data_IF_390348300218
#
_entry.id   IF_390348300218
#
_cell.length_a   1.000
_cell.length_b   1.000
_cell.length_c   1.000
_cell.angle_alpha   90.00
_cell.angle_beta   90.00
_cell.angle_gamma   90.00
#
_symmetry.space_group_name_H-M   'P 1'
#
loop_
_entity.id
_entity.type
_entity.pdbx_description
1 polymer ?
#
# COMPACT_ATOMS: atom_id res chain seq x y z
N UNK A 1 -7.97 23.16 4.30
CA UNK A 1 -6.56 22.46 3.84
C UNK A 1 -5.90 22.43 3.14
N UNK A 2 -3.96 22.70 2.57
CA UNK A 2 -3.89 22.37 1.93
C UNK A 2 -4.05 20.39 1.42
N UNK A 3 -4.36 20.01 0.60
CA UNK A 3 -4.12 18.36 0.85
C UNK A 3 -2.92 18.18 0.57
N UNK A 4 -2.40 17.20 1.11
CA UNK A 4 -1.12 16.20 1.06
C UNK A 4 -0.98 15.51 -0.75
N UNK A 5 0.22 16.10 -1.47
CA UNK A 5 0.13 15.37 -2.52
C UNK A 5 0.45 13.68 -2.55
N UNK A 6 0.34 12.48 -3.04
CA UNK A 6 0.75 11.60 -2.62
C UNK A 6 0.74 10.44 -3.92
N UNK A 7 1.91 9.88 -4.09
CA UNK A 7 2.15 8.74 -4.80
C UNK A 7 1.71 7.40 -4.46
N UNK A 8 0.77 6.52 -4.67
CA UNK A 8 0.70 5.29 -4.59
C UNK A 8 1.70 4.43 -5.22
N UNK A 9 2.37 3.20 -4.36
CA UNK A 9 3.15 2.52 -4.91
C UNK A 9 2.67 1.30 -4.63
N UNK A 10 1.87 0.61 -5.09
CA UNK A 10 1.13 -1.13 -4.83
C UNK A 10 1.71 -2.07 -5.74
N UNK A 11 1.33 -3.66 -5.15
CA UNK A 11 1.23 -4.30 -5.65
C UNK A 11 0.41 -5.01 -5.62
N UNK A 12 -1.16 -4.46 -5.81
CA UNK A 12 -2.59 -5.00 -5.94
C UNK A 12 -2.96 -5.73 -7.27
N UNK A 13 -3.36 -6.66 -6.33
CA UNK A 13 -3.49 -8.72 -7.47
C UNK A 13 -2.61 -9.44 -6.23
N UNK A 14 -1.72 -9.26 -5.98
CA UNK A 14 -0.95 -10.29 -5.10
C UNK A 14 -2.35 -10.82 -4.09
N UNK A 15 -1.78 -9.87 -2.82
CA UNK A 15 -3.43 -9.49 -1.65
C UNK A 15 -4.07 -8.79 -1.92
N UNK A 16 -5.94 -8.74 -1.83
CA UNK A 16 -6.48 -7.75 -1.54
C UNK A 16 -6.62 -6.77 -1.01
N UNK A 17 -5.96 -6.77 0.12
CA UNK A 17 -5.58 -5.77 1.22
C UNK A 17 -5.09 -4.39 0.23
N UNK A 18 -4.19 -4.24 -0.34
CA UNK A 18 -4.34 -3.15 -1.73
C UNK A 18 -5.27 -2.64 -2.16
N UNK A 19 -6.37 -3.28 -2.68
CA UNK A 19 -7.93 -2.73 -2.99
C UNK A 19 -8.41 -2.30 -1.58
N UNK A 20 -8.50 -2.27 -0.75
CA UNK A 20 -9.02 -1.97 0.49
C UNK A 20 -8.27 -0.69 1.25
N UNK A 21 -7.21 -0.58 0.54
CA UNK A 21 -6.15 0.56 0.96
C UNK A 21 -6.31 1.94 -0.37
N UNK A 22 -6.20 1.05 -1.42
CA UNK A 22 -6.68 2.21 -2.53
C UNK A 22 -8.12 3.12 -2.56
N UNK A 23 -9.39 2.23 -1.89
CA UNK A 23 -10.26 2.81 -1.64
C UNK A 23 -10.41 3.71 -0.26
N UNK A 24 -9.88 3.23 0.66
CA UNK A 24 -9.80 3.94 1.88
C UNK A 24 -8.27 5.65 1.49
N UNK A 25 -7.65 5.20 0.27
CA UNK A 25 -6.30 6.44 0.21
C UNK A 25 -7.80 7.79 -0.57
N UNK A 26 -8.79 7.30 -1.45
CA UNK A 26 -9.49 7.75 -2.44
C UNK A 26 -10.45 8.64 -1.92
N UNK A 27 -10.85 8.11 -0.87
CA UNK A 27 -11.78 8.83 -0.27
C UNK A 27 -11.24 8.95 1.12
N UNK A 28 -10.13 9.50 1.25
CA UNK A 28 -9.33 10.41 2.54
C UNK A 28 -9.46 11.86 1.66
N UNK A 29 -10.25 12.47 2.98
CA UNK A 29 -10.19 14.09 2.37
C UNK A 29 -8.91 14.72 2.17
N UNK A 30 -7.86 14.27 2.84
CA UNK A 30 -6.92 15.38 3.63
C UNK A 30 -5.79 14.64 2.30
N UNK A 31 -5.76 13.85 1.44
CA UNK A 31 -5.13 13.24 0.10
C UNK A 31 -4.98 13.68 -1.06
N UNK A 32 -4.05 14.06 -1.60
CA UNK A 32 -4.62 14.49 -3.25
C UNK A 32 -3.22 13.29 -4.04
N UNK A 33 -3.95 12.40 -4.46
CA UNK A 33 -3.62 11.28 -4.88
C UNK A 33 -3.16 12.10 -6.71
N UNK A 34 -2.08 11.85 -6.63
CA UNK A 34 -1.19 12.23 -8.04
C UNK A 34 -0.78 11.07 -9.10
N UNK A 35 -0.83 10.52 -8.71
CA UNK A 35 0.31 9.08 -9.20
C UNK A 35 -0.27 7.58 -8.33
N UNK A 36 -0.80 6.78 -9.40
CA UNK A 36 -0.77 5.14 -9.02
C UNK A 36 0.57 4.26 -9.76
N UNK A 37 1.23 3.87 -9.50
CA UNK A 37 2.16 3.07 -9.77
C UNK A 37 2.08 1.87 -9.48
N UNK A 38 1.97 0.68 -10.45
CA UNK A 38 2.30 -0.67 -10.50
C UNK A 38 3.74 -1.59 -9.86
N UNK A 39 4.12 -2.14 -9.29
CA UNK A 39 4.55 -2.96 -8.92
C UNK A 39 5.06 -4.06 -8.87
N UNK A 40 6.03 -5.16 -9.11
CA UNK A 40 6.39 -6.85 -9.08
C UNK A 40 4.65 -7.50 -10.48
N UNK A 41 5.18 -8.66 -10.06
CA UNK A 41 3.80 -9.67 -10.51
C UNK A 41 4.03 -9.03 -11.69
N UNK A 42 2.99 -9.12 -12.73
CA UNK A 42 2.13 -8.48 -13.63
C UNK A 42 1.50 -7.34 -13.61
N UNK A 43 2.42 -5.97 -13.65
CA UNK A 43 2.02 -4.69 -13.77
C UNK A 43 0.80 -4.33 -14.78
N UNK A 44 0.64 -4.68 -15.20
CA UNK A 44 -0.53 -4.46 -16.53
C UNK A 44 -1.57 -4.98 -15.93
N UNK A 45 -1.94 -6.25 -15.81
CA UNK A 45 -2.59 -6.92 -14.91
C UNK A 45 -3.54 -6.19 -13.48
N UNK A 46 -2.30 -5.57 -12.98
CA UNK A 46 -2.04 -4.50 -11.53
C UNK A 46 -3.05 -3.42 -12.16
N UNK A 47 -2.49 -3.28 -13.07
CA UNK A 47 -2.91 -1.80 -13.23
C UNK A 47 -4.70 -1.60 -13.39
N UNK A 48 -4.69 -2.74 -14.63
CA UNK A 48 -6.49 -3.02 -14.84
C UNK A 48 -7.43 -2.81 -13.29
N UNK A 49 -6.82 -3.21 -12.61
CA UNK A 49 -7.48 -3.72 -11.08
C UNK A 49 -8.15 -2.01 -10.80
N UNK A 50 -6.45 -1.12 -10.41
CA UNK A 50 -6.68 0.47 -10.36
C UNK A 50 -7.24 0.59 -11.24
N UNK A 51 -7.45 0.80 -12.66
CA UNK A 51 -8.74 1.35 -13.35
C UNK A 51 -10.08 1.30 -12.89
N UNK A 52 -10.48 -0.18 -13.09
CA UNK A 52 -11.42 -0.75 -12.46
C UNK A 52 -12.07 -0.11 -11.51
N UNK A 53 -11.46 -0.32 -10.61
CA UNK A 53 -11.89 0.45 -9.34
C UNK A 53 -11.75 1.93 -9.24
N UNK A 54 -10.76 2.87 -9.80
CA UNK A 54 -10.72 4.12 -10.21
C UNK A 54 -12.43 5.05 -10.94
N UNK A 55 -12.53 3.39 -12.20
CA UNK A 55 -13.62 4.41 -13.14
C UNK A 55 -15.13 4.26 -11.86
N UNK A 56 -15.25 3.00 -11.17
CA UNK A 56 -16.53 2.69 -10.51
C UNK A 56 -16.53 3.86 -9.37
N UNK A 57 -15.36 4.55 -9.13
CA UNK A 57 -15.46 5.33 -7.96
C UNK A 57 -15.36 7.09 -8.49
N UNK A 58 -15.72 7.16 -10.13
CA UNK A 58 -15.57 8.19 -10.78
C UNK A 58 -14.03 9.00 -10.99
N UNK A 59 -12.85 8.31 -10.58
CA UNK A 59 -11.46 8.99 -10.50
C UNK A 59 -10.90 9.09 -11.81
N UNK A 60 -10.59 9.71 -11.98
CA UNK A 60 -9.28 9.83 -13.52
C UNK A 60 -7.86 10.24 -12.51
N UNK A 61 -7.74 9.42 -11.62
CA UNK A 61 -6.11 9.46 -11.69
C UNK A 61 -5.24 8.64 -12.58
N UNK A 62 -3.78 9.35 -12.68
CA UNK A 62 -3.39 8.73 -13.38
C UNK A 62 -2.39 7.31 -12.90
N UNK A 63 -1.77 6.57 -13.67
CA UNK A 63 -1.38 4.93 -13.63
C UNK A 63 -0.29 4.91 -14.04
N UNK A 64 0.29 4.68 -13.81
CA UNK A 64 1.85 4.17 -13.76
C UNK A 64 2.25 2.61 -14.36
N UNK A 65 2.66 1.82 -15.17
CA UNK A 65 3.09 0.66 -15.28
C UNK A 65 4.36 0.76 -15.02
N UNK A 66 5.05 -0.12 -14.00
CA UNK A 66 6.19 -0.07 -12.77
C UNK A 66 6.79 -1.19 -13.49
N UNK A 67 8.18 -1.89 -12.74
CA UNK A 67 8.97 -2.91 -13.33
C UNK A 67 7.76 -4.41 -12.55
N UNK A 68 7.63 -5.25 -12.85
CA UNK A 68 6.95 -6.60 -12.79
C UNK A 68 8.06 -7.48 -13.69
N UNK A 69 7.56 -8.95 -13.10
CA UNK A 69 7.88 -10.43 -13.91
C UNK A 69 5.85 -11.31 -13.94
N UNK A 70 5.67 -10.66 -15.42
CA UNK A 70 4.62 -11.45 -15.38
C UNK A 70 4.03 -13.06 -15.62
N UNK A 71 5.59 -13.52 -15.81
CA UNK A 71 5.67 -15.18 -15.71
C UNK A 71 5.40 -15.97 -14.82
N UNK A 72 5.60 -14.80 -13.21
CA UNK A 72 5.82 -15.38 -12.03
C UNK A 72 4.85 -14.85 -10.70
N UNK A 73 3.82 -14.02 -11.92
CA UNK A 73 3.29 -13.49 -10.95
C UNK A 73 1.77 -14.18 -10.66
N UNK A 74 1.13 -13.52 -9.14
CA UNK A 74 0.49 -14.47 -8.89
C UNK A 74 -1.19 -13.79 -9.00
N UNK A 75 -2.01 -13.79 -9.89
CA UNK A 75 -2.87 -12.71 -10.45
C UNK A 75 -4.75 -13.52 -9.53
N UNK A 76 -4.52 -13.41 -8.28
CA UNK A 76 -5.51 -14.08 -7.49
C UNK A 76 -7.18 -13.33 -8.00
N UNK A 77 -6.91 -11.93 -8.40
CA UNK A 77 -7.89 -11.09 -8.45
C UNK A 77 -8.22 -10.97 -10.07
N UNK A 78 -7.16 -12.22 -10.94
CA UNK A 78 -7.55 -12.21 -12.46
C UNK A 78 -9.12 -11.97 -13.08
N UNK A 79 -10.03 -12.79 -12.32
CA UNK A 79 -11.33 -13.11 -12.76
C UNK A 79 -12.26 -11.86 -12.37
N UNK A 80 -12.13 -10.92 -11.75
CA UNK A 80 -12.17 -9.75 -11.28
C UNK A 80 -12.23 -8.59 -12.60
N UNK A 81 -10.76 -8.87 -13.48
CA UNK A 81 -10.78 -8.07 -14.47
C UNK A 81 -10.80 -8.14 -16.23
N UNK A 82 -10.63 -9.58 -15.99
CA UNK A 82 -10.75 -10.56 -16.87
C UNK A 82 -11.74 -9.77 -18.49
N UNK A 83 -12.59 -9.24 -17.98
CA UNK A 83 -13.60 -8.70 -19.30
C UNK A 83 -13.60 -7.40 -19.02
N UNK A 84 -12.35 -6.55 -18.23
CA UNK A 84 -12.13 -5.02 -17.99
C UNK A 84 -11.07 -4.58 -18.98
N UNK A 85 -12.03 -4.41 -20.41
CA UNK A 85 -10.81 -3.24 -21.05
C UNK A 85 -10.38 -1.76 -20.49
N UNK A 86 -8.62 -1.89 -20.24
CA UNK A 86 -8.21 -0.92 -19.51
C UNK A 86 -8.48 0.54 -20.54
N UNK A 87 -8.73 0.09 -21.83
CA UNK A 87 -8.59 1.70 -22.79
C UNK A 87 -10.26 2.19 -22.63
N UNK A 88 -11.18 1.42 -21.49
CA UNK A 88 -12.39 2.16 -21.06
C UNK A 88 -12.40 3.06 -19.74
N UNK A 89 -10.90 3.23 -19.59
CA UNK A 89 -10.31 4.16 -18.23
C UNK A 89 -10.14 5.38 -18.48
N UNK A 90 -10.53 6.54 -18.18
CA UNK A 90 -10.32 7.81 -18.81
C UNK A 90 -9.14 8.50 -18.00
N UNK A 91 -8.22 7.94 -17.13
CA UNK A 91 -7.06 8.59 -16.45
C UNK A 91 -6.23 8.34 -17.56
N UNK A 92 -5.37 8.95 -17.61
CA UNK A 92 -4.03 8.64 -18.72
C UNK A 92 -3.27 7.04 -17.73
N UNK A 93 -2.65 6.62 -18.49
CA UNK A 93 -1.84 5.67 -18.86
C UNK A 93 -0.40 5.32 -18.93
N UNK A 94 0.43 5.79 -17.96
CA UNK A 94 2.06 6.06 -18.30
C UNK A 94 2.67 4.21 -18.77
N UNK A 95 3.16 4.29 -19.74
CA UNK A 95 3.98 2.49 -19.80
C UNK A 95 5.34 2.91 -19.14
N UNK A 96 5.51 4.08 -19.00
CA UNK A 96 6.78 3.94 -17.75
C UNK A 96 6.79 4.98 -16.36
N UNK A 97 6.03 4.00 -15.48
CA UNK A 97 5.47 4.43 -14.27
C UNK A 97 6.92 5.26 -13.60
N UNK A 98 7.49 4.47 -13.80
CA UNK A 98 8.60 5.16 -12.90
C UNK A 98 9.29 6.19 -13.39
N UNK A 99 9.38 6.74 -14.94
CA UNK A 99 9.70 7.87 -15.24
C UNK A 99 8.59 9.20 -15.02
N UNK A 100 7.31 8.63 -14.62
CA UNK A 100 6.22 9.42 -14.68
C UNK A 100 5.91 9.64 -13.10
N UNK A 101 6.30 8.95 -12.47
CA UNK A 101 7.10 9.02 -10.91
C UNK A 101 8.18 10.16 -10.74
N UNK A 102 9.32 10.11 -11.51
CA UNK A 102 10.64 10.84 -11.15
C UNK A 102 10.09 12.79 -11.89
N UNK A 103 9.30 12.53 -12.82
CA UNK A 103 8.95 13.57 -13.37
C UNK A 103 7.96 14.31 -12.47
N UNK A 104 6.93 14.00 -11.67
CA UNK A 104 5.69 14.51 -10.93
C UNK A 104 7.07 14.67 -9.43
N UNK A 105 7.77 14.02 -9.08
CA UNK A 105 8.57 14.61 -7.43
C UNK A 105 9.56 15.86 -8.27
N UNK A 106 10.08 15.22 -9.68
CA UNK A 106 11.07 16.69 -10.32
C UNK A 106 9.93 18.01 -10.00
N UNK A 107 9.30 17.91 -10.72
CA UNK A 107 8.44 19.35 -11.14
C UNK A 107 7.47 19.61 -9.83
N UNK A 108 7.11 18.81 -8.82
CA UNK A 108 6.65 19.71 -7.76
C UNK A 108 7.07 20.60 -6.60
N UNK A 109 6.32 21.52 -6.42
CA UNK A 109 6.71 22.55 -5.41
C UNK A 109 6.89 22.28 -4.13
N UNK A 110 5.69 21.82 -4.18
CA UNK A 110 5.41 20.90 -2.65
C UNK A 110 6.29 19.37 -2.26
N UNK A 111 7.22 18.83 -1.20
CA UNK A 111 7.37 17.60 -1.11
C UNK A 111 6.18 16.86 -1.42
N UNK A 112 6.09 16.07 -1.96
CA UNK A 112 5.74 14.67 -2.21
C UNK A 112 5.70 13.50 -1.66
N UNK A 113 4.49 12.61 -1.13
CA UNK A 113 4.47 11.58 -0.20
C UNK A 113 4.47 10.37 -0.90
N UNK A 114 5.40 9.63 -0.71
CA UNK A 114 5.20 8.25 -1.31
C UNK A 114 4.91 7.36 -0.88
N UNK A 115 3.52 6.39 -0.62
CA UNK A 115 3.52 5.35 0.30
C UNK A 115 3.29 4.34 -1.00
N UNK A 116 3.95 3.72 0.04
CA UNK A 116 4.56 2.27 -0.88
C UNK A 116 4.44 1.16 -0.02
N UNK A 117 3.59 0.20 -0.90
CA UNK A 117 2.63 -1.23 0.02
C UNK A 117 3.13 -2.03 -1.04
N UNK A 118 3.79 -2.03 -1.99
CA UNK A 118 4.51 -3.12 -2.06
C UNK A 118 5.83 -3.21 -2.30
N UNK A 119 6.59 -4.24 -3.25
CA UNK A 119 8.12 -4.42 -3.15
C UNK A 119 8.70 -2.86 -3.86
N UNK A 120 9.23 -2.12 -2.79
CA UNK A 120 10.14 -1.20 -3.03
C UNK A 120 11.07 -1.21 -4.19
N UNK A 121 10.74 -1.59 -5.42
CA UNK A 121 11.96 -1.69 -6.40
C UNK A 121 11.87 -0.44 -7.45
N UNK A 122 10.18 0.13 -7.77
CA UNK A 122 10.18 1.12 -8.41
C UNK A 122 10.97 2.51 -8.02
N UNK A 123 10.63 2.54 -6.52
CA UNK A 123 11.56 3.67 -5.81
C UNK A 123 12.83 3.81 -5.89
N UNK A 124 13.22 2.37 -5.83
CA UNK A 124 14.74 2.36 -6.28
C UNK A 124 15.21 2.50 -7.23
N UNK A 125 14.63 2.40 -7.92
CA UNK A 125 14.46 2.32 -9.64
C UNK A 125 14.63 3.87 -9.92
N UNK A 126 13.41 4.76 -8.79
CA UNK A 126 13.17 6.35 -9.48
C UNK A 126 14.45 6.68 -8.79
N UNK A 127 15.01 6.49 -7.56
CA UNK A 127 16.27 6.99 -7.03
C UNK A 127 17.71 6.82 -8.45
N UNK A 128 17.65 5.34 -8.16
CA UNK A 128 18.47 5.68 -9.46
C UNK A 128 18.53 6.56 -10.37
N UNK A 129 17.67 6.58 -11.20
CA UNK A 129 17.29 7.80 -12.20
C UNK A 129 17.57 9.07 -11.97
N UNK A 130 17.10 9.39 -10.58
CA UNK A 130 17.01 10.29 -9.98
C UNK A 130 17.58 10.70 -8.77
N UNK A 131 18.99 10.89 -8.25
CA UNK A 131 19.49 10.52 -6.88
C UNK A 131 19.08 11.28 -6.34
N UNK A 132 18.27 12.25 -6.46
CA UNK A 132 18.46 13.75 -5.30
C UNK A 132 16.77 13.37 -5.18
N UNK A 133 15.71 12.47 -5.33
CA UNK A 133 14.28 12.18 -5.49
C UNK A 133 14.09 12.26 -4.13
N UNK A 134 15.24 11.60 -3.11
CA UNK A 134 14.24 11.62 -1.79
C UNK A 134 14.49 12.73 -1.36
N UNK A 135 15.24 14.16 -1.71
CA UNK A 135 15.42 15.44 -1.06
C UNK A 135 14.10 15.93 -1.56
N UNK A 136 13.21 15.50 -1.95
CA UNK A 136 12.24 16.23 -2.63
C UNK A 136 11.34 15.73 -1.89
N UNK A 137 10.93 14.56 -1.33
CA UNK A 137 9.89 13.53 -0.88
C UNK A 137 9.53 12.56 0.31
N UNK A 138 8.12 12.52 0.75
CA UNK A 138 9.14 11.82 1.94
C UNK A 138 8.54 10.60 1.41
N UNK A 139 9.15 9.40 2.39
CA UNK A 139 8.35 8.37 2.42
C UNK A 139 7.28 7.68 3.09
N UNK A 140 6.12 6.87 3.05
CA UNK A 140 5.84 6.21 4.19
C UNK A 140 5.36 4.69 3.42
N UNK A 141 5.43 3.78 4.25
CA UNK A 141 5.94 2.27 3.87
C UNK A 141 5.38 1.13 4.51
N UNK A 142 4.36 0.43 3.71
CA UNK A 142 4.38 -1.26 4.45
C UNK A 142 4.99 -1.90 4.50
N UNK A 143 6.40 -2.04 5.21
CA UNK A 143 7.22 -3.09 5.14
C UNK A 143 7.72 -2.81 6.76
N UNK A 144 8.44 -4.55 6.71
CA UNK A 144 9.18 -5.07 7.91
C UNK A 144 8.46 -5.71 8.78
N UNK A 145 9.31 -6.30 9.78
CA UNK A 145 8.33 -7.04 10.79
C UNK A 145 9.91 -6.69 11.92
N UNK A 146 9.63 -5.77 13.08
CA UNK A 146 10.46 -5.75 14.28
C UNK A 146 10.63 -6.70 15.16
N UNK A 147 9.58 -6.63 15.83
CA UNK A 147 9.53 -7.47 17.35
C UNK A 147 8.14 -8.19 17.25
N UNK A 148 6.90 -8.07 16.56
CA UNK A 148 6.05 -8.92 15.83
C UNK A 148 5.75 -9.73 14.36
N UNK A 149 5.82 -10.51 14.35
CA UNK A 149 5.23 -11.40 12.92
C UNK A 149 3.87 -11.55 12.25
N UNK A 150 3.88 -12.29 11.51
CA UNK A 150 2.38 -12.41 10.84
C UNK A 150 1.82 -13.49 12.15
N UNK A 151 0.49 -12.87 12.10
CA UNK A 151 -0.58 -12.95 12.91
C UNK A 151 -0.08 -12.78 14.53
N UNK A 152 0.11 -11.64 14.65
CA UNK A 152 0.83 -11.18 15.85
C UNK A 152 1.62 -11.83 16.79
N UNK A 153 2.70 -12.53 16.31
CA UNK A 153 3.02 -13.56 16.96
C UNK A 153 4.85 -13.20 17.80
N UNK A 154 4.78 -13.26 18.51
CA UNK A 154 6.48 -12.57 19.01
C UNK A 154 7.54 -12.78 18.15
N UNK A 155 8.24 -12.16 17.89
CA UNK A 155 9.62 -12.54 17.48
C UNK A 155 9.00 -11.65 15.64
N UNK A 156 10.14 -11.76 14.68
CA UNK A 156 10.19 -11.44 13.42
C UNK A 156 9.97 -12.40 11.88
N UNK A 157 9.31 -11.99 11.31
CA UNK A 157 9.22 -13.10 10.15
C UNK A 157 9.67 -11.52 8.95
N UNK A 158 9.97 -12.88 7.59
CA UNK A 158 10.45 -12.07 6.30
C UNK A 158 9.09 -11.77 6.03
N UNK A 159 9.28 -10.25 6.01
CA UNK A 159 7.83 -9.35 5.76
C UNK A 159 7.65 -9.42 4.28
N UNK A 160 6.58 -9.74 3.38
CA UNK A 160 6.53 -9.84 1.89
C UNK A 160 7.15 -9.03 1.37
N UNK A 161 6.93 -7.67 1.39
CA UNK A 161 7.37 -6.89 0.35
C UNK A 161 8.90 -6.38 1.11
N UNK A 162 9.52 -6.79 2.28
CA UNK A 162 10.68 -6.81 2.35
C UNK A 162 11.64 -7.75 1.43
N UNK A 163 11.15 -9.07 1.48
CA UNK A 163 11.27 -10.31 1.42
C UNK A 163 11.68 -10.46 -0.36
N UNK A 164 10.65 -9.28 -1.27
CA UNK A 164 10.35 -9.60 -2.53
C UNK A 164 11.61 -9.33 -2.91
N UNK A 165 11.99 -8.16 -2.31
CA UNK A 165 13.16 -6.89 -2.49
C UNK A 165 14.03 -6.43 -1.76
N UNK A 166 14.90 -7.31 -1.27
CA UNK A 166 15.67 -6.53 -0.07
C UNK A 166 17.10 -5.74 -0.60
N UNK A 167 17.06 -5.58 -2.17
CA UNK A 167 18.32 -4.92 -1.74
C UNK A 167 17.69 -3.51 -2.49
N UNK A 168 16.33 -3.03 -3.11
CA UNK A 168 15.77 -2.31 -3.20
C UNK A 168 15.16 -1.50 -1.69
N UNK A 169 14.48 -2.53 -0.99
CA UNK A 169 14.61 -1.49 0.39
C UNK A 169 15.52 -0.77 1.31
N UNK A 170 16.87 -1.85 1.29
CA UNK A 170 18.21 -1.05 1.63
C UNK A 170 18.40 -0.25 0.88
N UNK A 171 18.38 -0.16 -0.33
CA UNK A 171 18.44 1.39 -1.25
C UNK A 171 17.52 2.64 -0.37
N UNK A 172 16.14 2.26 -0.41
CA UNK A 172 15.14 3.25 0.35
C UNK A 172 15.90 3.44 1.70
N UNK A 173 16.42 2.72 2.43
CA UNK A 173 16.41 3.10 3.88
C UNK A 173 17.41 3.44 4.11
N UNK A 174 18.31 3.13 3.47
CA UNK A 174 20.03 4.36 3.46
C UNK A 174 19.77 5.65 2.58
N UNK A 175 18.63 6.14 1.68
CA UNK A 175 18.29 7.14 0.71
C UNK A 175 17.83 8.46 2.12
N UNK A 176 18.17 9.51 1.53
CA UNK A 176 17.79 10.88 2.49
C UNK A 176 16.82 11.34 2.01
N UNK A 177 15.82 10.74 2.51
CA UNK A 177 14.81 11.39 2.54
C UNK A 177 14.30 12.12 3.48
N UNK A 178 13.51 13.21 2.88
CA UNK A 178 12.80 14.26 4.03
C UNK A 178 12.33 13.25 5.43
N UNK A 179 11.35 12.52 5.21
CA UNK A 179 11.01 11.69 6.18
C UNK A 179 10.77 10.03 5.60
N UNK A 180 11.11 9.49 6.49
CA UNK A 180 11.02 7.65 6.24
C UNK A 180 10.01 7.17 7.61
N UNK A 181 8.82 7.12 7.22
CA UNK A 181 7.85 6.04 8.19
C UNK A 181 7.36 5.06 7.45
N UNK A 182 7.59 3.64 8.50
CA UNK A 182 6.93 2.72 7.91
C UNK A 182 5.97 1.98 9.51
N UNK A 183 4.91 1.20 8.51
CA UNK A 183 3.95 0.28 9.62
C UNK A 183 4.21 -0.92 9.11
N UNK A 184 5.41 -1.55 10.45
CA UNK A 184 5.50 -2.89 10.05
C UNK A 184 4.64 -3.83 10.79
N UNK A 185 4.77 -5.40 10.48
CA UNK A 185 3.74 -6.14 11.39
C UNK A 185 3.70 -6.00 12.43
N UNK A 186 3.50 -5.34 13.15
CA UNK A 186 4.31 -4.91 14.59
C UNK A 186 2.71 -4.14 14.98
N UNK A 187 2.24 -3.51 13.88
CA UNK A 187 0.51 -2.55 13.83
C UNK A 187 -0.03 -3.05 13.01
N UNK A 188 0.49 -2.90 11.39
CA UNK A 188 -0.29 -3.51 10.65
C UNK A 188 -0.80 -5.12 10.43
N UNK A 189 0.40 -5.69 10.48
CA UNK A 189 -0.61 -7.68 11.05
C UNK A 189 -1.27 -7.47 11.74
N UNK A 190 -2.16 -6.28 12.29
CA UNK A 190 -2.72 -6.67 13.77
C UNK A 190 -4.90 -5.89 13.05
N UNK A 191 -4.51 -5.67 11.81
CA UNK A 191 -5.91 -5.24 11.85
C UNK A 191 -6.46 -5.59 10.51
N UNK A 192 -7.80 -5.80 10.91
CA UNK A 192 -9.02 -7.27 10.63
C UNK A 192 -10.46 -6.15 10.80
N UNK A 193 -11.62 -6.32 9.61
CA UNK A 193 -12.62 -6.25 10.29
C UNK A 193 -13.41 -7.39 10.56
N UNK A 194 -14.06 -7.12 11.49
CA UNK A 194 -15.33 -8.15 11.96
C UNK A 194 -16.80 -7.53 12.13
N UNK A 195 -17.08 -8.40 12.27
CA UNK A 195 -18.65 -8.04 13.06
C UNK A 195 -19.63 -7.03 12.62
N UNK A 196 -19.97 -5.87 13.55
CA UNK A 196 -20.55 -4.95 13.09
C UNK A 196 -19.83 -4.05 11.64
N UNK A 197 -18.33 -3.69 12.06
CA UNK A 197 -17.59 -3.23 10.95
C UNK A 197 -17.48 -3.78 9.76
N UNK A 198 -17.09 -5.01 9.33
CA UNK A 198 -17.09 -5.74 8.26
C UNK A 198 -18.68 -5.57 7.98
N UNK A 199 -19.91 -5.50 8.55
CA UNK A 199 -21.12 -5.91 7.95
C UNK A 199 -21.53 -4.43 7.66
N UNK A 200 -21.11 -3.47 7.43
CA UNK A 200 -21.14 -2.03 7.32
C UNK A 200 -20.86 -1.96 5.90
N UNK A 201 -19.75 -2.45 5.54
CA UNK A 201 -19.27 -2.63 4.22
C UNK A 201 -19.34 -3.69 3.54
N UNK A 202 -19.99 -5.02 3.96
CA UNK A 202 -20.25 -5.87 3.07
C UNK A 202 -21.70 -6.07 2.52
N UNK A 203 -22.64 -5.16 3.46
CA UNK A 203 -23.64 -4.82 3.40
C UNK A 203 -24.12 -3.71 2.39
N UNK A 204 -23.06 -2.93 2.08
CA UNK A 204 -23.41 -1.35 0.88
C UNK A 204 -23.74 -1.55 0.05
N UNK A 205 -24.58 -0.81 0.07
CA UNK A 205 -25.26 -0.69 -1.66
C UNK A 205 -24.38 0.45 -3.06
N UNK A 206 -23.07 0.54 -1.84
CA UNK A 206 -22.70 1.74 -2.46
C UNK A 206 -21.42 1.24 -3.66
N UNK A 207 -21.35 1.29 -5.14
CA UNK A 207 -21.00 0.85 -6.09
C UNK A 207 -19.62 0.56 -6.14
N UNK A 208 -18.63 1.34 -5.87
CA UNK A 208 -17.03 1.01 -4.94
C UNK A 208 -17.29 -0.14 -4.27
N UNK A 209 -17.92 -0.25 -2.82
CA UNK A 209 -17.63 -1.50 -2.06
C UNK A 209 -18.46 -2.80 -2.30
N UNK A 210 -19.32 -2.77 -3.61
CA UNK A 210 -20.28 -3.61 -4.00
C UNK A 210 -19.14 -4.33 -4.72
N UNK A 211 -18.22 -3.44 -5.42
CA UNK A 211 -17.19 -3.59 -6.25
C UNK A 211 -15.55 -4.58 -5.20
N UNK A 212 -15.76 -3.64 -4.41
CA UNK A 212 -14.64 -4.38 -3.63
C UNK A 212 -14.45 -6.05 -2.73
N UNK A 213 -16.61 -6.00 -2.37
CA UNK A 213 -16.53 -7.33 -1.80
C UNK A 213 -16.72 -8.35 -2.62
N UNK A 214 -16.82 -7.91 -4.10
CA UNK A 214 -17.06 -8.87 -4.79
C UNK A 214 -15.74 -9.30 -5.60
N UNK A 215 -14.43 -8.85 -5.23
CA UNK A 215 -13.25 -8.67 -5.76
C UNK A 215 -12.32 -9.82 -4.51
N UNK A 216 -13.00 -9.17 -3.48
CA UNK A 216 -12.58 -9.99 -2.15
C UNK A 216 -12.86 -11.23 -2.05
N UNK A 217 -14.32 -11.39 -2.75
CA UNK A 217 -14.94 -12.79 -2.69
C UNK A 217 -14.04 -13.94 -3.87
N UNK A 218 -13.95 -13.02 -4.60
CA UNK A 218 -12.72 -13.83 -5.90
C UNK A 218 -11.64 -13.84 -5.32
N UNK A 219 -10.81 -13.29 -5.01
CA UNK A 219 -9.45 -13.65 -4.12
C UNK A 219 -9.25 -14.71 -2.62
N UNK A 220 -10.64 -14.87 -2.14
CA UNK A 220 -10.59 -15.48 -1.28
C UNK A 220 -11.06 -17.28 -1.42
N UNK A 221 -11.25 -17.45 -3.20
CA UNK A 221 -11.51 -18.06 -3.20
C UNK A 221 -10.50 -19.00 -3.80
N UNK A 222 -9.36 -17.76 -4.19
CA UNK A 222 -8.26 -18.64 -4.95
C UNK A 222 -6.71 -18.37 -4.44
N UNK A 223 -6.70 -17.77 -3.27
CA UNK A 223 -5.17 -17.58 -2.39
C UNK A 223 -4.97 -18.73 -2.14
N UNK A 224 -3.61 -19.23 -1.69
CA UNK A 224 -3.20 -20.14 -1.66
C UNK A 224 -2.60 -20.52 -0.24
N UNK A 225 -2.20 -19.36 0.59
CA UNK A 225 -1.81 -19.57 1.20
C UNK A 225 -2.28 -19.53 2.76
N UNK A 226 -4.01 -18.76 2.83
CA UNK A 226 -4.88 -19.03 4.11
C UNK A 226 -6.04 -19.10 3.95
N UNK A 227 -7.02 -19.39 4.31
CA UNK A 227 -8.53 -19.81 4.53
C UNK A 227 -8.96 -18.48 4.66
N UNK A 228 -10.08 -18.38 4.02
CA UNK A 228 -10.81 -16.82 4.14
C UNK A 228 -12.30 -16.81 4.26
N UNK A 229 -12.93 -16.82 4.97
CA UNK A 229 -13.92 -16.35 5.45
C UNK A 229 -14.57 -15.07 5.63
N UNK A 230 -14.75 -14.76 4.03
CA UNK A 230 -15.25 -13.61 3.19
C UNK A 230 -16.58 -13.45 3.61
N UNK A 231 -17.40 -14.34 3.92
CA UNK A 231 -18.33 -13.91 4.92
C UNK A 231 -18.65 -12.77 5.99
N UNK A 232 -17.95 -13.21 6.68
CA UNK A 232 -18.05 -12.84 8.12
C UNK A 232 -16.83 -12.08 8.87
N UNK A 233 -15.63 -11.90 8.01
CA UNK A 233 -14.50 -10.88 8.31
C UNK A 233 -13.20 -10.21 6.93
N UNK A 234 -12.90 -9.94 7.24
CA UNK A 234 -11.59 -9.32 5.95
C UNK A 234 -10.50 -10.05 6.40
N UNK A 235 -9.70 -10.30 5.30
CA UNK A 235 -8.40 -10.62 5.56
C UNK A 235 -7.89 -9.53 6.76
N UNK A 236 -6.33 -10.05 6.94
CA UNK A 236 -5.61 -8.62 7.46
C UNK A 236 -5.68 -7.47 6.46
N UNK A 237 -5.77 -6.41 7.05
CA UNK A 237 -6.02 -4.70 5.89
C UNK A 237 -4.13 -4.02 6.23
N UNK A 238 -3.27 -4.88 5.85
CA UNK A 238 -1.91 -4.63 5.92
C UNK A 238 -1.89 -2.97 6.16
N UNK A 239 -2.18 -2.74 4.42
CA UNK A 239 -1.67 -1.81 3.58
C UNK A 239 -2.49 -0.48 3.86
N UNK A 240 -3.88 -0.43 4.65
CA UNK A 240 -4.76 0.33 5.00
C UNK A 240 -3.71 1.11 6.22
N UNK A 241 -2.88 1.05 7.24
CA UNK A 241 -2.34 1.66 7.58
C UNK A 241 -1.34 2.59 6.96
N UNK A 242 -0.52 2.28 5.99
CA UNK A 242 0.70 3.10 5.71
C UNK A 242 -0.60 4.06 5.11
N UNK A 243 -1.40 4.01 4.57
CA UNK A 243 -2.10 5.44 4.01
C UNK A 243 -2.86 6.14 5.33
N UNK A 244 -3.13 6.03 6.44
CA UNK A 244 -3.41 6.37 7.24
C UNK A 244 -1.84 7.16 7.62
N UNK A 245 -0.81 6.46 8.08
CA UNK A 245 0.29 7.19 8.29
C UNK A 245 1.04 8.25 7.67
N UNK A 246 0.27 8.73 6.20
CA UNK A 246 0.42 9.57 5.34
C UNK A 246 -0.08 11.07 5.41
N UNK A 247 -1.10 11.00 6.37
CA UNK A 247 -1.73 12.17 7.12
C UNK A 247 -2.42 12.10 8.11
N UNK A 248 -2.48 10.98 9.19
CA UNK A 248 -1.75 10.96 10.54
C UNK A 248 -2.01 9.97 10.95
N UNK A 249 -1.05 10.15 12.19
CA UNK A 249 -0.35 8.57 13.20
C UNK A 249 -0.61 9.07 14.78
N UNK A 250 -2.04 9.87 14.60
CA UNK A 250 -2.74 9.98 16.20
C UNK A 250 -2.63 8.59 17.00
N UNK A 251 -3.26 7.66 16.69
CA UNK A 251 -3.60 6.23 17.14
C UNK A 251 -2.61 4.84 17.29
N UNK A 252 -1.08 5.48 16.81
CA UNK A 252 -0.28 4.55 17.10
C UNK A 252 0.94 5.76 17.95
N UNK A 253 1.96 4.80 18.45
CA UNK A 253 3.15 4.84 18.91
C UNK A 253 3.93 4.79 17.61
N UNK A 254 5.07 5.99 17.72
CA UNK A 254 5.90 6.07 16.54
C UNK A 254 7.78 6.32 16.81
N UNK A 255 8.63 5.31 16.92
CA UNK A 255 9.34 5.56 17.67
C UNK A 255 10.79 5.68 16.57
N UNK A 256 11.72 6.00 16.49
CA UNK A 256 12.60 6.19 15.85
C UNK A 256 13.89 4.75 15.90
N UNK A 257 13.68 4.24 14.97
CA UNK A 257 15.00 3.11 15.55
C UNK A 257 15.97 2.95 14.16
N UNK A 258 16.70 2.36 14.35
CA UNK A 258 17.77 1.94 13.64
C UNK A 258 17.60 0.92 13.12
N UNK A 259 17.39 0.65 11.44
CA UNK A 259 17.42 -0.77 10.92
C UNK A 259 18.08 -1.18 10.54
N UNK A 260 18.76 -2.46 10.36
CA UNK A 260 19.37 -3.28 9.42
C UNK A 260 18.37 -4.56 8.60
N UNK A 261 18.06 -4.56 6.95
CA UNK A 261 17.55 -5.41 6.63
C UNK A 261 18.62 -6.56 5.96
N UNK A 262 18.11 -8.25 6.55
CA UNK A 262 19.43 -8.63 6.52
C UNK A 262 18.72 -9.38 4.99
N UNK A 263 19.93 -10.35 4.71
CA UNK A 263 20.41 -10.87 2.66
C UNK A 263 18.60 -12.17 2.57
N UNK A 264 18.06 -12.39 4.01
CA UNK A 264 16.93 -13.43 3.68
C UNK A 264 15.18 -12.39 3.87
N UNK A 265 15.73 -11.13 4.79
CA UNK A 265 14.50 -10.34 4.70
C UNK A 265 14.40 -10.00 5.34
N UNK A 266 14.82 -10.18 6.70
CA UNK A 266 14.77 -9.43 8.07
C UNK A 266 14.88 -8.41 8.29
N UNK A 267 14.04 -7.64 9.05
CA UNK A 267 14.18 -6.19 9.40
C UNK A 267 15.01 -6.08 11.06
N UNK A 268 15.52 -5.85 11.46
CA UNK A 268 16.35 -6.24 12.83
C UNK A 268 16.99 -4.40 13.37
N UNK A 269 16.67 -4.50 14.57
CA UNK A 269 17.22 -3.31 15.13
C UNK A 269 18.34 -3.54 15.16
N UNK A 270 19.55 -2.23 14.61
CA UNK A 270 21.14 -2.47 14.77
C UNK A 270 21.72 -1.09 14.76
N UNK A 271 22.51 -1.05 15.68
CA UNK A 271 23.26 0.46 15.72
C UNK A 271 23.69 1.36 14.24
N UNK A 272 24.21 0.19 13.58
CA UNK A 272 24.68 0.51 12.43
C UNK A 272 24.09 0.65 11.39
N UNK A 273 22.23 0.18 11.80
CA UNK A 273 21.16 0.65 10.53
C UNK A 273 21.05 2.15 9.98
N UNK A 274 19.63 1.64 9.58
CA UNK A 274 19.44 3.41 8.69
C UNK A 274 18.37 3.74 9.74
N UNK A 275 18.65 4.99 10.41
CA UNK A 275 17.20 5.64 11.28
C UNK A 275 16.09 5.83 10.38
N UNK A 276 15.01 5.02 10.97
CA UNK A 276 13.51 4.82 10.53
C UNK A 276 12.51 5.20 11.62
N UNK A 277 11.39 6.00 11.14
CA UNK A 277 10.32 6.41 11.83
C UNK A 277 9.33 5.14 11.85
N UNK A 278 9.09 4.52 13.18
CA UNK A 278 8.44 2.98 13.14
C UNK A 278 7.40 3.27 14.02
N UNK A 279 5.88 2.88 13.26
CA UNK A 279 4.61 2.58 14.04
C UNK A 279 4.95 0.97 14.60
N UNK A 280 5.45 1.73 15.88
CA UNK A 280 5.86 0.18 16.87
C UNK A 280 4.70 -0.31 17.72
N UNK A 281 3.90 0.49 18.25
CA UNK A 281 2.43 -0.10 18.68
C UNK A 281 1.22 0.62 18.65
N UNK A 282 0.15 -0.02 18.71
CA UNK A 282 -1.28 1.16 18.61
C UNK A 282 -1.58 1.51 20.05
N UNK A 283 -1.84 2.63 19.95
CA UNK A 283 -2.35 3.40 21.42
C UNK A 283 -4.03 3.03 21.05
N UNK A 284 -4.68 3.16 20.36
CA UNK A 284 -6.10 2.74 19.83
C UNK A 284 -6.56 2.18 18.67
N UNK A 285 -6.27 0.47 18.72
CA UNK A 285 -6.44 0.04 17.28
C UNK A 285 -7.96 0.32 17.25
N UNK A 286 -8.75 0.17 18.02
CA UNK A 286 -10.77 0.06 17.94
C UNK A 286 -10.65 1.60 17.00
N UNK A 287 -10.13 2.98 17.80
CA UNK A 287 -10.00 4.17 17.04
C UNK A 287 -10.13 4.24 15.45
N UNK A 288 -8.94 2.97 14.93
CA UNK A 288 -8.48 3.22 14.09
C UNK A 288 -9.34 2.57 12.91
N UNK A 289 -9.77 1.36 13.55
CA UNK A 289 -10.69 0.39 12.96
C UNK A 289 -12.27 1.73 12.72
N UNK A 290 -12.25 1.82 13.55
CA UNK A 290 -13.52 3.16 13.16
C UNK A 290 -13.51 3.73 12.20
N UNK A 291 -12.30 4.54 11.82
CA UNK A 291 -11.85 5.69 11.06
C UNK A 291 -11.77 4.80 9.95
N UNK A 292 -11.04 3.69 9.47
CA UNK A 292 -10.91 3.23 8.91
C UNK A 292 -12.64 2.74 8.08
N UNK A 293 -13.41 2.17 8.74
CA UNK A 293 -14.62 2.25 8.35
C UNK A 293 -15.34 3.52 7.77
N UNK A 294 -15.00 4.37 8.80
CA UNK A 294 -15.43 6.09 7.85
C UNK A 294 -14.97 5.91 6.56
N UNK A 295 -13.58 5.96 6.62
CA UNK A 295 -13.05 6.20 5.51
C UNK A 295 -13.46 5.66 4.23
N UNK A 296 -13.17 4.12 4.32
CA UNK A 296 -14.16 3.04 3.47
C UNK A 296 -15.40 3.76 3.37
N UNK A 297 -16.38 4.20 3.82
CA UNK A 297 -17.86 4.72 3.69
C UNK A 297 -17.78 5.75 2.71
N UNK A 298 -16.42 6.21 2.68
CA UNK A 298 -15.88 7.51 2.24
C UNK A 298 -17.61 8.41 2.76
N UNK A 299 -17.33 8.64 4.18
CA UNK A 299 -17.89 9.64 5.00
C UNK A 299 -17.19 10.50 6.02
N UNK A 300 -17.47 12.10 5.02
CA UNK A 300 -16.74 12.79 5.97
C UNK A 300 -16.48 13.17 7.43
#
# INVERSE_FOLDING_TARGET
>A
MNKIPVILDTDIGTDIDDTWALIMLINSPELDVKLITTVSGDTIYRAKIIAKILKIAGKKIPIGIGIGDPKNSLNFQEPFVRDFDINSYEGEIYEDGIQAMVDLIKNSEEPITIVSIGPATNIAKAIEIYPDLPKKCNFVGMHGSIYKGYGGKDGRDPEANVKSDVLSLRRVFSSNFISKLITPLDTCGLVFLDGERYKKIYNSEKPILKALIENYKIWAKLVTWTKVDSENHSSTLFDTVAVYLAYSHEFLEIEPIKIKVTDDGYTVPDEKGDEILVAIRWKDLNAFLDHLVERLMGEE
#
